data_IF_288012843841
#
_entry.id   IF_288012843841
#
_cell.length_a   1.000
_cell.length_b   1.000
_cell.length_c   1.000
_cell.angle_alpha   90.00
_cell.angle_beta   90.00
_cell.angle_gamma   90.00
#
_symmetry.space_group_name_H-M   'P 1'
#
loop_
_entity.id
_entity.type
_entity.pdbx_description
1 polymer ?
#
# COMPACT_ATOMS: atom_id res chain seq x y z
N UNK A 1 4.01 51.22 -90.56
CA UNK A 1 4.99 50.28 -90.66
C UNK A 1 5.65 50.02 -89.08
N UNK A 2 4.71 48.80 -88.81
CA UNK A 2 5.36 47.97 -87.70
C UNK A 2 6.25 48.24 -86.21
N UNK A 3 5.82 48.24 -85.13
CA UNK A 3 5.50 47.38 -84.39
C UNK A 3 6.06 48.01 -82.68
N UNK A 4 5.61 47.40 -81.44
CA UNK A 4 5.80 47.03 -80.60
C UNK A 4 6.12 48.21 -79.24
N UNK A 5 5.40 47.85 -78.13
CA UNK A 5 5.52 47.95 -76.39
C UNK A 5 6.40 47.13 -76.28
N UNK A 6 6.45 47.45 -75.06
CA UNK A 6 6.67 47.78 -73.48
C UNK A 6 7.50 47.95 -72.17
N UNK A 7 7.95 48.32 -71.22
CA UNK A 7 8.29 48.54 -69.86
C UNK A 7 10.00 47.83 -69.47
N UNK A 8 10.40 48.75 -68.21
CA UNK A 8 9.97 48.89 -66.90
C UNK A 8 10.50 50.04 -66.33
N UNK A 9 9.97 50.44 -65.54
CA UNK A 9 10.93 51.25 -64.24
C UNK A 9 10.65 51.21 -62.58
N UNK A 10 11.95 50.35 -62.20
CA UNK A 10 12.08 49.95 -60.98
C UNK A 10 13.02 51.23 -60.55
N UNK A 11 12.32 52.09 -59.50
CA UNK A 11 12.72 52.64 -58.08
C UNK A 11 13.01 51.57 -56.82
N UNK A 12 14.27 51.89 -56.36
CA UNK A 12 14.04 51.36 -55.51
C UNK A 12 13.65 51.81 -54.14
N UNK A 13 12.68 50.85 -53.07
CA UNK A 13 12.05 51.95 -51.83
C UNK A 13 13.23 51.97 -50.83
N UNK A 14 13.87 53.24 -50.40
CA UNK A 14 14.08 53.29 -48.94
C UNK A 14 13.45 52.59 -47.85
N UNK A 15 14.12 51.76 -47.03
CA UNK A 15 13.75 50.98 -45.97
C UNK A 15 12.99 52.10 -44.64
N UNK A 16 12.23 52.77 -44.72
CA UNK A 16 10.98 52.99 -43.76
C UNK A 16 11.12 52.29 -42.76
N UNK A 17 11.85 52.82 -41.42
CA UNK A 17 11.64 51.93 -40.21
C UNK A 17 10.58 52.12 -39.57
N UNK A 18 9.40 50.96 -40.01
CA UNK A 18 8.24 50.93 -38.91
C UNK A 18 8.20 51.29 -37.63
N UNK A 19 8.19 52.49 -37.10
CA UNK A 19 7.84 53.06 -35.95
C UNK A 19 6.34 52.56 -34.93
N UNK A 20 6.69 51.11 -35.06
CA UNK A 20 5.39 50.14 -34.14
C UNK A 20 5.98 50.21 -33.05
N UNK A 21 4.73 51.85 -32.73
CA UNK A 21 4.85 51.88 -31.52
C UNK A 21 3.69 51.48 -30.36
N UNK A 22 3.40 50.52 -30.42
CA UNK A 22 2.26 49.60 -29.21
C UNK A 22 2.39 48.77 -28.49
N UNK A 23 4.21 48.99 -27.98
CA UNK A 23 4.18 48.40 -26.45
C UNK A 23 3.83 48.81 -25.79
N UNK A 24 2.62 48.50 -25.03
CA UNK A 24 2.40 48.45 -23.74
C UNK A 24 2.88 48.20 -22.45
N UNK A 25 3.88 48.92 -21.57
CA UNK A 25 4.64 48.38 -20.98
C UNK A 25 3.79 47.81 -19.68
N UNK A 26 2.08 47.56 -19.69
CA UNK A 26 1.13 47.11 -18.71
C UNK A 26 0.78 45.30 -19.42
N UNK A 27 1.24 45.18 -20.44
CA UNK A 27 0.88 43.79 -21.18
C UNK A 27 1.79 43.10 -21.19
N UNK A 28 2.19 41.78 -20.70
CA UNK A 28 3.16 40.80 -20.91
C UNK A 28 2.76 40.61 -22.60
N UNK A 29 4.44 40.05 -22.78
CA UNK A 29 4.59 39.41 -24.07
C UNK A 29 3.60 38.57 -24.56
N UNK A 30 2.77 37.93 -25.85
CA UNK A 30 1.60 36.77 -25.57
C UNK A 30 2.03 35.50 -25.18
N UNK A 31 3.64 35.15 -25.73
CA UNK A 31 4.14 34.12 -24.99
C UNK A 31 4.27 33.73 -23.67
N UNK A 32 4.48 35.03 -22.85
CA UNK A 32 4.51 35.10 -21.39
C UNK A 32 3.06 34.71 -20.98
N UNK A 33 1.76 35.51 -21.79
CA UNK A 33 0.46 35.26 -21.37
C UNK A 33 0.24 33.58 -21.44
N UNK A 34 0.36 33.01 -22.36
CA UNK A 34 0.51 31.85 -22.94
C UNK A 34 0.60 30.68 -21.97
N UNK A 35 1.92 30.68 -21.61
CA UNK A 35 2.32 30.29 -19.83
C UNK A 35 1.67 30.62 -18.80
N UNK A 36 1.05 31.66 -18.74
CA UNK A 36 0.03 32.17 -17.22
C UNK A 36 -0.82 31.76 -17.69
N UNK A 37 -1.84 31.49 -18.50
CA UNK A 37 -2.85 30.74 -19.29
C UNK A 37 -2.95 29.36 -18.79
N UNK A 38 -1.43 28.57 -18.80
CA UNK A 38 -1.84 27.24 -19.09
C UNK A 38 -1.43 26.26 -17.57
N UNK A 39 -0.64 27.25 -16.82
CA UNK A 39 -0.32 27.71 -15.19
C UNK A 39 -1.56 27.89 -14.59
N UNK A 40 -2.38 28.17 -14.92
CA UNK A 40 -3.83 28.69 -14.40
C UNK A 40 -4.87 27.69 -14.80
N UNK A 41 -4.57 27.41 -15.70
CA UNK A 41 -5.71 26.34 -16.30
C UNK A 41 -5.22 24.93 -15.51
N UNK A 42 -4.07 24.44 -15.13
CA UNK A 42 -3.52 23.29 -14.37
C UNK A 42 -3.78 23.46 -13.28
N UNK A 43 -3.87 24.90 -12.71
CA UNK A 43 -4.63 25.35 -11.24
C UNK A 43 -5.71 25.41 -10.50
N UNK A 44 -6.44 25.65 -11.70
CA UNK A 44 -8.13 25.52 -11.65
C UNK A 44 -8.51 23.91 -11.61
N UNK A 45 -7.93 23.27 -12.78
CA UNK A 45 -7.92 21.58 -13.02
C UNK A 45 -7.67 20.98 -11.53
N UNK A 46 -6.18 21.78 -10.89
CA UNK A 46 -6.18 20.98 -9.56
C UNK A 46 -6.94 21.02 -8.91
N UNK A 47 -7.13 22.48 -8.74
CA UNK A 47 -8.33 23.08 -7.31
C UNK A 47 -9.84 22.01 -7.60
N UNK A 48 -10.22 21.87 -8.98
CA UNK A 48 -11.60 21.45 -8.85
C UNK A 48 -11.26 19.82 -8.83
N UNK A 49 -10.17 19.50 -8.85
CA UNK A 49 -10.10 17.78 -8.46
C UNK A 49 -10.18 17.80 -6.85
N UNK A 50 -9.37 18.71 -6.19
CA UNK A 50 -9.54 18.55 -4.96
C UNK A 50 -11.23 18.70 -4.52
N UNK A 51 -11.82 19.99 -5.00
CA UNK A 51 -13.79 20.50 -4.52
C UNK A 51 -14.30 18.97 -4.45
N UNK A 52 -14.04 18.80 -5.66
CA UNK A 52 -14.98 17.11 -5.74
C UNK A 52 -14.44 16.18 -5.37
N UNK A 53 -13.45 15.78 -4.36
CA UNK A 53 -13.09 14.78 -3.27
C UNK A 53 -13.72 15.06 -2.03
N UNK A 54 -14.07 16.59 -1.76
CA UNK A 54 -14.40 16.79 -0.55
C UNK A 54 -16.46 17.56 -1.10
N UNK A 55 -16.57 16.46 -1.41
CA UNK A 55 -18.01 16.63 -2.35
C UNK A 55 -18.76 15.01 -2.54
N UNK A 56 -17.62 14.15 -2.31
CA UNK A 56 -17.51 12.20 -2.29
C UNK A 56 -17.03 11.85 -1.01
N UNK A 57 -16.59 12.58 -0.12
CA UNK A 57 -16.15 11.77 1.10
C UNK A 57 -16.91 10.48 1.43
N UNK A 58 -16.34 9.19 1.53
CA UNK A 58 -17.12 8.38 2.12
C UNK A 58 -17.99 8.32 3.33
N UNK A 59 -17.33 9.21 4.29
CA UNK A 59 -18.04 9.56 5.82
C UNK A 59 -19.50 10.72 5.60
N UNK A 60 -19.55 11.36 4.83
CA UNK A 60 -19.98 12.27 4.63
C UNK A 60 -19.52 13.52 4.91
N UNK A 61 -20.40 14.80 5.64
CA UNK A 61 -20.02 16.07 5.53
C UNK A 61 -19.66 16.11 7.09
N UNK A 62 -18.43 16.31 7.45
CA UNK A 62 -18.07 15.80 9.16
C UNK A 62 -18.60 17.26 9.60
N UNK A 63 -18.75 18.47 8.83
CA UNK A 63 -19.10 20.12 9.39
C UNK A 63 -20.11 19.99 10.69
N UNK A 64 -21.40 19.05 10.63
CA UNK A 64 -21.98 19.25 11.12
C UNK A 64 -22.53 18.19 12.20
N UNK A 65 -21.29 16.76 12.03
CA UNK A 65 -21.28 15.66 12.97
C UNK A 65 -20.56 15.64 14.25
N UNK A 66 -21.41 15.09 15.06
CA UNK A 66 -20.96 14.97 16.20
C UNK A 66 -19.90 13.84 16.64
N UNK A 67 -19.78 12.87 15.30
CA UNK A 67 -17.83 11.90 15.60
C UNK A 67 -17.33 12.94 14.41
N UNK A 68 -16.09 12.91 14.50
CA UNK A 68 -14.90 13.52 13.86
C UNK A 68 -14.25 11.86 13.43
N UNK A 69 -14.16 11.54 12.18
CA UNK A 69 -13.51 10.43 12.04
C UNK A 69 -11.77 10.57 11.49
N UNK A 70 -11.47 12.07 11.30
CA UNK A 70 -9.62 12.35 10.67
C UNK A 70 -9.44 12.75 11.80
N UNK A 71 -9.05 11.96 12.69
CA UNK A 71 -7.98 12.71 13.84
C UNK A 71 -7.13 12.41 14.20
N UNK A 72 -6.17 11.28 13.31
CA UNK A 72 -4.93 10.61 13.28
C UNK A 72 -4.10 11.42 12.48
N UNK A 73 -3.07 11.34 13.43
CA UNK A 73 -1.47 12.46 12.38
C UNK A 73 -0.85 11.26 12.16
N UNK A 74 0.19 12.21 10.93
CA UNK A 74 0.98 11.12 10.25
C UNK A 74 1.70 10.55 11.50
N UNK A 75 2.69 11.33 12.36
CA UNK A 75 3.53 10.33 13.39
C UNK A 75 2.59 9.16 13.85
N UNK A 76 1.22 9.32 14.74
CA UNK A 76 0.86 8.12 14.93
C UNK A 76 0.76 7.10 14.41
N UNK A 77 0.00 7.62 13.07
CA UNK A 77 -0.48 6.64 11.83
C UNK A 77 1.17 5.65 11.48
N UNK A 78 2.49 6.08 11.92
CA UNK A 78 3.98 5.88 11.86
C UNK A 78 3.61 4.65 12.63
N UNK A 79 3.86 5.35 14.11
CA UNK A 79 4.34 3.93 15.28
C UNK A 79 3.30 3.11 15.06
N UNK A 80 1.82 3.63 14.89
CA UNK A 80 0.87 2.34 14.67
C UNK A 80 1.23 1.19 13.74
N UNK A 81 1.45 1.71 12.25
CA UNK A 81 1.86 0.62 11.38
C UNK A 81 3.51 0.09 11.59
N UNK A 82 4.35 1.13 12.47
CA UNK A 82 5.77 -0.01 12.53
C UNK A 82 5.39 -0.98 13.80
N UNK A 83 4.55 -0.57 14.71
CA UNK A 83 3.88 -1.59 15.35
C UNK A 83 3.41 -2.93 15.02
N UNK A 84 2.33 -2.41 13.95
CA UNK A 84 1.86 -3.73 13.28
C UNK A 84 3.03 -4.56 12.51
N UNK A 85 3.55 -3.99 11.38
CA UNK A 85 4.25 -4.43 10.72
C UNK A 85 5.70 -5.24 11.36
N UNK A 86 6.56 -4.77 12.22
CA UNK A 86 7.20 -5.07 12.85
C UNK A 86 7.04 -6.19 13.73
N UNK A 87 5.74 -6.38 14.17
CA UNK A 87 5.51 -7.10 14.78
C UNK A 87 4.99 -8.50 14.21
N UNK A 88 4.48 -8.33 12.92
CA UNK A 88 3.77 -9.96 12.40
C UNK A 88 5.39 -10.26 11.49
N UNK A 89 6.41 -9.49 11.11
CA UNK A 89 7.36 -9.21 10.12
C UNK A 89 8.19 -10.68 11.24
N UNK A 90 8.56 -9.92 12.32
CA UNK A 90 10.21 -10.87 13.49
C UNK A 90 9.66 -11.95 13.57
N UNK A 91 8.23 -12.81 13.60
CA UNK A 91 7.56 -14.11 14.25
C UNK A 91 8.70 -14.94 13.51
N UNK A 92 8.74 -14.74 11.94
CA UNK A 92 8.76 -15.50 10.60
C UNK A 92 10.27 -15.48 9.99
N UNK A 93 10.95 -14.36 10.10
CA UNK A 93 12.40 -13.71 9.37
C UNK A 93 13.03 -14.36 9.90
N UNK A 94 13.84 -14.82 11.19
CA UNK A 94 14.72 -15.41 11.35
C UNK A 94 14.87 -16.32 10.83
N UNK A 95 13.74 -17.44 10.54
CA UNK A 95 13.73 -18.87 10.05
C UNK A 95 13.71 -18.75 8.54
N UNK A 96 13.42 -17.99 7.77
CA UNK A 96 13.65 -17.44 6.80
C UNK A 96 15.08 -17.37 6.25
N UNK A 97 15.93 -16.38 7.07
CA UNK A 97 17.36 -15.97 6.95
C UNK A 97 17.97 -17.11 7.11
N UNK A 98 17.46 -17.83 8.01
CA UNK A 98 18.77 -19.45 8.30
C UNK A 98 18.34 -20.20 6.90
N UNK A 99 17.62 -20.30 6.29
CA UNK A 99 17.23 -20.75 5.26
C UNK A 99 17.93 -20.26 3.87
N UNK A 100 18.11 -19.25 4.26
CA UNK A 100 18.56 -18.70 2.50
C UNK A 100 20.03 -18.30 2.91
N UNK A 101 20.47 -17.94 4.05
CA UNK A 101 21.22 -17.45 4.93
C UNK A 101 21.82 -15.70 4.85
N UNK A 102 22.40 -15.25 5.33
CA UNK A 102 22.21 -13.86 5.84
C UNK A 102 21.99 -12.81 4.53
N UNK A 103 23.49 -13.24 3.96
CA UNK A 103 23.41 -12.00 2.46
C UNK A 103 22.36 -12.34 1.79
N UNK A 104 21.88 -13.61 1.42
CA UNK A 104 20.72 -13.51 0.70
C UNK A 104 19.10 -12.62 1.30
N UNK A 105 19.24 -13.21 2.40
CA UNK A 105 18.60 -12.62 3.64
C UNK A 105 18.36 -11.04 3.36
N UNK A 106 19.99 -10.58 4.34
CA UNK A 106 19.63 -9.21 3.81
C UNK A 106 19.44 -8.44 2.06
N UNK A 107 19.84 -9.12 0.87
CA UNK A 107 19.19 -8.59 -0.19
C UNK A 107 17.76 -8.51 -0.13
N UNK A 108 17.42 -9.88 -0.07
CA UNK A 108 15.91 -10.28 -0.02
C UNK A 108 15.16 -9.00 0.93
N UNK A 109 15.92 -8.38 2.29
CA UNK A 109 14.78 -7.81 2.79
C UNK A 109 15.05 -6.43 2.19
N UNK A 110 16.40 -5.97 1.41
CA UNK A 110 16.47 -4.54 0.79
C UNK A 110 15.64 -4.68 -0.20
N UNK A 111 15.84 -5.60 -0.99
CA UNK A 111 15.13 -5.58 -2.23
C UNK A 111 13.79 -5.32 -2.24
N UNK A 112 12.38 -6.00 -1.38
CA UNK A 112 11.32 -6.29 -1.00
C UNK A 112 11.15 -4.70 -0.03
N UNK A 113 11.59 -4.24 0.71
CA UNK A 113 11.70 -3.01 1.12
C UNK A 113 11.69 -1.89 0.22
N UNK A 114 12.60 -1.88 -0.56
CA UNK A 114 12.01 -1.31 -2.04
C UNK A 114 10.81 -1.28 -2.88
N UNK A 115 10.32 -2.58 -3.28
CA UNK A 115 9.55 -2.47 -3.73
C UNK A 115 8.14 -2.36 -2.96
N UNK A 116 8.71 -2.63 -1.59
CA UNK A 116 6.67 -2.13 -0.81
C UNK A 116 7.10 -0.34 -0.57
N UNK A 117 7.91 0.45 -0.81
CA UNK A 117 7.75 2.13 -0.89
C UNK A 117 7.36 1.97 -2.08
N UNK A 118 7.61 1.38 -3.50
CA UNK A 118 7.65 1.58 -4.51
C UNK A 118 6.03 1.20 -4.87
N UNK A 119 5.30 0.20 -4.12
CA UNK A 119 3.92 -0.15 -4.35
C UNK A 119 3.34 0.70 -3.59
N UNK A 120 3.60 1.48 -2.19
CA UNK A 120 3.53 2.10 -1.30
C UNK A 120 3.13 3.39 -1.77
N UNK A 121 4.49 4.49 -2.46
CA UNK A 121 4.18 5.46 -3.02
C UNK A 121 3.26 5.32 -4.28
N UNK A 122 3.38 4.55 -5.15
CA UNK A 122 2.58 4.82 -6.55
C UNK A 122 1.16 4.52 -6.11
N UNK A 123 0.51 3.67 -5.51
CA UNK A 123 -0.70 3.49 -5.38
C UNK A 123 -1.48 3.52 -3.79
N UNK A 124 -0.97 3.82 -2.57
CA UNK A 124 -1.31 3.44 -1.28
C UNK A 124 -1.70 2.47 -1.56
N UNK A 125 -1.53 1.36 -1.54
CA UNK A 125 -2.16 0.30 -2.32
C UNK A 125 -1.89 -1.16 -1.48
N UNK A 126 -1.93 -0.69 -0.07
CA UNK A 126 -2.06 -1.81 0.85
C UNK A 126 -3.16 -1.87 1.94
N UNK A 127 -4.49 -2.69 1.60
CA UNK A 127 -5.58 -3.00 2.43
C UNK A 127 -5.59 -1.76 3.37
N UNK A 128 -4.74 -2.07 4.21
CA UNK A 128 -4.59 -1.37 5.43
C UNK A 128 -4.31 0.22 5.22
N UNK A 129 -3.97 0.26 4.30
CA UNK A 129 -3.05 2.01 3.87
C UNK A 129 -4.46 2.96 3.40
N UNK A 130 -5.42 2.27 2.71
CA UNK A 130 -6.61 3.30 2.88
C UNK A 130 -7.10 3.22 3.70
N UNK A 131 -7.16 2.57 4.79
CA UNK A 131 -7.69 2.68 5.93
C UNK A 131 -7.38 3.71 7.03
N UNK A 132 -5.62 4.08 6.95
CA UNK A 132 -5.01 4.96 7.50
C UNK A 132 -4.80 5.96 6.84
N UNK A 133 -5.38 6.52 5.81
CA UNK A 133 -5.49 7.63 4.89
C UNK A 133 -6.70 8.01 5.23
N UNK A 134 -8.04 6.89 5.43
CA UNK A 134 -8.87 7.83 5.95
C UNK A 134 -9.56 8.39 7.31
N UNK A 135 -8.23 8.36 8.08
CA UNK A 135 -8.38 8.10 9.44
C UNK A 135 -7.86 9.54 9.79
N UNK A 136 -6.45 9.77 8.98
CA UNK A 136 -5.66 10.65 8.82
C UNK A 136 -6.41 12.24 8.52
N UNK A 137 -5.78 13.29 9.70
CA UNK A 137 -6.17 14.43 9.65
C UNK A 137 -5.85 15.32 8.50
N UNK A 138 -4.75 14.80 8.05
CA UNK A 138 -4.18 15.46 6.47
C UNK A 138 -3.36 14.25 5.65
N UNK A 139 -4.51 13.60 4.59
CA UNK A 139 -3.81 12.19 3.54
C UNK A 139 -2.82 12.70 2.99
N UNK A 140 -2.29 13.97 2.67
CA UNK A 140 -1.40 14.53 2.38
C UNK A 140 0.37 14.16 3.20
N UNK A 141 0.31 13.85 4.33
CA UNK A 141 1.55 13.70 4.91
C UNK A 141 1.31 12.08 5.37
N UNK A 142 0.71 11.09 4.09
CA UNK A 142 0.74 10.08 4.47
C UNK A 142 2.19 9.16 4.24
N UNK A 143 2.65 9.33 3.24
CA UNK A 143 4.41 9.59 2.54
C UNK A 143 5.09 9.86 3.44
N UNK A 144 5.24 10.56 4.43
CA UNK A 144 6.07 10.52 5.45
C UNK A 144 5.95 9.70 6.27
N UNK A 145 5.08 9.42 6.57
CA UNK A 145 4.42 8.14 7.91
C UNK A 145 5.20 6.93 6.87
N UNK A 146 5.05 6.67 5.45
CA UNK A 146 5.61 5.56 5.11
C UNK A 146 7.26 5.73 5.46
N UNK A 147 7.37 6.60 4.49
CA UNK A 147 9.08 6.27 4.38
C UNK A 147 9.46 5.98 5.89
N UNK A 148 8.75 6.69 6.75
CA UNK A 148 9.50 6.44 8.12
C UNK A 148 9.44 5.09 8.96
N UNK A 149 8.24 4.48 8.35
CA UNK A 149 7.86 3.02 8.65
C UNK A 149 8.82 2.22 7.54
N UNK A 150 9.35 2.72 6.73
CA UNK A 150 10.02 1.48 5.31
C UNK A 150 11.73 1.75 6.31
N UNK A 151 12.06 2.85 6.72
CA UNK A 151 13.37 2.90 7.04
C UNK A 151 13.67 2.06 8.66
N UNK A 152 12.39 2.58 9.33
CA UNK A 152 12.59 2.24 10.89
C UNK A 152 12.31 -0.01 10.55
N UNK A 153 11.57 -0.52 10.26
CA UNK A 153 11.00 -1.57 9.72
C UNK A 153 12.32 -2.48 8.83
N UNK A 154 12.95 -2.05 8.06
CA UNK A 154 14.15 -2.71 6.98
C UNK A 154 15.42 -2.51 8.43
N UNK A 155 15.58 -1.48 9.24
CA UNK A 155 16.58 -1.18 10.19
C UNK A 155 16.20 -2.39 11.45
N UNK A 156 14.92 -2.48 11.62
CA UNK A 156 14.91 -3.58 12.45
C UNK A 156 14.92 -4.92 12.35
N UNK A 157 14.80 -5.23 11.22
CA UNK A 157 14.48 -6.99 10.68
C UNK A 157 15.72 -6.77 10.45
N UNK A 158 16.64 -5.85 10.21
CA UNK A 158 18.15 -6.38 9.93
C UNK A 158 19.26 -6.82 10.92
N UNK A 159 18.43 -6.23 12.13
CA UNK A 159 19.09 -6.03 13.41
C UNK A 159 18.45 -7.53 14.08
N UNK A 160 17.59 -7.74 14.29
CA UNK A 160 16.83 -9.16 14.67
C UNK A 160 17.18 -10.13 13.84
N UNK A 161 17.77 -10.27 12.68
CA UNK A 161 17.82 -11.52 11.72
C UNK A 161 19.27 -11.41 12.20
N UNK A 162 20.12 -10.58 12.32
CA UNK A 162 21.60 -11.01 12.74
C UNK A 162 21.93 -11.36 14.04
N UNK A 163 21.01 -10.69 15.22
CA UNK A 163 21.30 -11.01 16.16
C UNK A 163 20.29 -12.59 16.56
N UNK A 164 19.09 -12.63 15.53
CA UNK A 164 18.61 -14.18 15.89
C UNK A 164 19.31 -15.20 15.20
N UNK A 165 20.12 -14.95 14.20
CA UNK A 165 21.12 -15.80 13.46
C UNK A 165 22.27 -15.77 14.11
N UNK A 166 23.10 -14.74 14.86
CA UNK A 166 24.10 -15.14 15.60
C UNK A 166 24.36 -16.02 16.66
N UNK A 167 22.96 -16.00 17.31
CA UNK A 167 22.85 -16.41 18.42
C UNK A 167 21.58 -18.22 18.43
N UNK A 168 21.11 -18.83 17.37
CA UNK A 168 20.05 -19.83 17.49
C UNK A 168 20.81 -20.43 16.27
N UNK A 169 21.57 -19.93 15.36
CA UNK A 169 22.38 -20.39 14.11
C UNK A 169 21.19 -20.89 13.09
N UNK A 170 20.93 -22.09 12.64
CA UNK A 170 20.30 -22.38 11.17
C UNK A 170 19.05 -23.42 12.26
N UNK A 171 18.79 -23.31 13.55
CA UNK A 171 18.38 -24.17 14.59
C UNK A 171 16.40 -23.71 14.75
N UNK A 172 16.58 -22.33 13.71
CA UNK A 172 15.74 -20.97 14.65
C UNK A 172 14.26 -21.48 14.57
N UNK A 173 13.38 -21.74 15.25
CA UNK A 173 12.04 -22.39 15.08
C UNK A 173 11.09 -20.79 14.97
N UNK A 174 10.17 -21.23 13.89
CA UNK A 174 9.20 -20.70 13.35
C UNK A 174 7.93 -20.90 14.39
N UNK A 175 7.24 -19.81 15.21
CA UNK A 175 7.81 -18.29 15.19
C UNK A 175 9.19 -18.33 16.32
N UNK A 176 9.77 -17.32 15.58
CA UNK A 176 11.29 -17.04 16.36
C UNK A 176 11.27 -17.18 18.02
N UNK A 177 10.34 -16.52 18.36
CA UNK A 177 9.71 -16.26 19.97
C UNK A 177 9.86 -17.68 20.65
N UNK A 178 9.83 -18.75 19.86
CA UNK A 178 9.88 -20.59 21.16
C UNK A 178 11.64 -20.65 21.04
N UNK A 179 12.25 -19.95 20.13
CA UNK A 179 13.72 -20.78 19.86
C UNK A 179 14.40 -20.57 21.21
N UNK A 180 14.43 -20.02 22.07
CA UNK A 180 15.49 -19.79 23.20
C UNK A 180 14.85 -20.90 24.50
N UNK A 181 13.29 -21.61 23.71
CA UNK A 181 13.04 -22.63 25.11
C UNK A 181 12.75 -22.53 26.33
N UNK A 182 12.72 -23.23 27.46
CA UNK A 182 12.16 -22.85 28.33
C UNK A 182 11.39 -21.92 29.29
N UNK A 183 11.77 -20.78 29.84
CA UNK A 183 11.35 -20.06 30.65
C UNK A 183 10.92 -18.68 29.94
N UNK A 184 12.43 -18.77 29.00
CA UNK A 184 12.89 -17.07 27.95
C UNK A 184 11.96 -17.02 27.13
N UNK A 185 11.35 -18.58 26.82
CA UNK A 185 10.32 -18.29 25.62
C UNK A 185 8.73 -17.88 26.11
N UNK A 186 8.66 -18.52 27.56
CA UNK A 186 7.53 -18.25 27.81
C UNK A 186 7.57 -16.40 28.50
N UNK A 187 8.23 -15.76 29.00
CA UNK A 187 8.48 -14.37 28.92
C UNK A 187 8.11 -13.67 27.05
N UNK A 188 8.53 -14.44 26.03
CA UNK A 188 8.65 -13.82 24.85
C UNK A 188 7.43 -13.51 24.86
N UNK A 189 6.62 -14.74 24.92
CA UNK A 189 5.15 -15.20 24.41
C UNK A 189 4.24 -13.93 25.54
N UNK A 190 4.73 -13.90 26.40
CA UNK A 190 3.96 -12.96 27.15
C UNK A 190 3.98 -11.34 27.05
N UNK A 191 5.02 -11.11 26.44
CA UNK A 191 5.47 -9.75 26.13
C UNK A 191 4.73 -9.44 24.91
N UNK A 192 4.58 -10.35 23.97
CA UNK A 192 4.03 -10.59 22.21
C UNK A 192 2.86 -10.52 22.16
N UNK A 193 2.02 -11.36 23.72
CA UNK A 193 0.51 -11.29 23.48
C UNK A 193 -0.45 -10.35 23.23
N UNK A 194 -0.16 -9.21 24.34
CA UNK A 194 -0.87 -7.94 24.23
C UNK A 194 -0.62 -7.20 22.50
N UNK A 195 0.78 -7.28 21.72
CA UNK A 195 1.13 -6.90 20.81
C UNK A 195 0.36 -7.49 19.42
N UNK A 196 -0.18 -8.39 19.32
CA UNK A 196 -0.38 -9.62 18.69
C UNK A 196 -2.38 -9.41 18.68
N UNK A 197 -2.36 -9.35 19.93
CA UNK A 197 -3.85 -8.97 20.10
C UNK A 197 -4.30 -7.73 19.07
N UNK A 198 -3.74 -6.52 19.50
CA UNK A 198 -3.68 -5.02 19.22
C UNK A 198 -3.48 -5.20 17.75
N UNK A 199 -2.60 -5.97 16.96
CA UNK A 199 -2.82 -6.03 15.90
C UNK A 199 -4.13 -7.23 14.65
N UNK A 200 -4.83 -7.99 15.57
CA UNK A 200 -5.69 -8.34 15.27
C UNK A 200 -6.77 -7.80 15.41
N UNK A 201 -6.93 -7.33 16.39
CA UNK A 201 -8.24 -6.03 16.68
C UNK A 201 -8.18 -5.31 15.47
N UNK A 202 -6.66 -4.56 15.60
CA UNK A 202 -6.82 -3.62 14.00
C UNK A 202 -7.43 -4.14 13.00
N UNK A 203 -7.32 -5.70 12.78
CA UNK A 203 -7.86 -5.90 11.08
C UNK A 203 -9.11 -6.24 11.15
N UNK A 204 -9.24 -6.86 12.49
CA UNK A 204 -10.83 -6.91 12.36
C UNK A 204 -11.97 -5.81 12.40
N UNK A 205 -11.18 -4.69 13.22
CA UNK A 205 -11.68 -3.83 13.12
C UNK A 205 -11.99 -3.11 11.64
N UNK A 206 -11.11 -2.87 10.90
CA UNK A 206 -10.87 -2.40 9.49
C UNK A 206 -11.60 -3.16 8.76
N UNK A 207 -11.87 -4.33 8.93
CA UNK A 207 -12.57 -5.14 8.22
C UNK A 207 -14.13 -5.21 8.41
N UNK A 208 -14.37 -5.31 10.02
CA UNK A 208 -15.63 -4.98 10.12
C UNK A 208 -16.34 -3.55 9.66
N UNK A 209 -15.51 -2.61 9.98
CA UNK A 209 -15.76 -0.95 9.33
C UNK A 209 -16.34 -1.11 8.10
N UNK A 210 -15.17 -1.70 7.16
CA UNK A 210 -15.62 -1.63 5.81
C UNK A 210 -16.68 -2.57 5.32
N UNK A 211 -17.04 -4.15 6.02
CA UNK A 211 -18.17 -4.13 6.03
C UNK A 211 -19.77 -3.50 6.25
N UNK A 212 -19.75 -2.87 7.52
CA UNK A 212 -20.15 -1.93 8.15
C UNK A 212 -21.10 -1.03 7.44
N UNK A 213 -19.82 -0.20 6.83
CA UNK A 213 -19.87 1.35 5.72
C UNK A 213 -21.00 0.97 4.60
N UNK A 214 -20.44 -0.57 4.41
CA UNK A 214 -21.15 -0.64 3.12
C UNK A 214 -22.44 -1.19 2.67
N UNK A 215 -22.96 -1.69 3.89
CA UNK A 215 -24.30 -2.04 4.33
C UNK A 215 -24.84 -0.84 4.88
N UNK A 216 -24.69 0.26 5.36
CA UNK A 216 -25.17 1.11 6.07
C UNK A 216 -25.05 2.74 5.36
N UNK A 217 -24.20 2.71 3.90
CA UNK A 217 -23.96 3.59 3.21
C UNK A 217 -25.19 4.56 2.98
N UNK A 218 -25.23 5.96 3.26
CA UNK A 218 -26.53 6.95 3.05
C UNK A 218 -28.10 6.20 3.62
N UNK A 219 -27.68 5.86 4.84
CA UNK A 219 -28.54 5.64 5.78
C UNK A 219 -28.67 6.29 7.50
N UNK A 220 -30.21 6.67 8.33
CA UNK A 220 -29.34 7.03 9.29
C UNK A 220 -29.05 6.69 10.51
N UNK A 221 -28.97 5.37 10.21
CA UNK A 221 -28.12 4.27 11.09
C UNK A 221 -26.87 4.47 11.26
N UNK A 222 -25.90 5.05 10.33
CA UNK A 222 -24.49 5.28 10.48
C UNK A 222 -24.06 5.83 11.28
N UNK A 223 -24.87 7.13 11.78
CA UNK A 223 -23.89 8.02 12.67
C UNK A 223 -25.01 8.40 13.85
N UNK A 224 -25.66 7.52 14.24
CA UNK A 224 -26.82 6.88 15.02
C UNK A 224 -26.50 5.59 15.78
N UNK A 225 -26.51 5.61 17.41
CA UNK A 225 -26.46 4.60 18.64
C UNK A 225 -27.85 3.81 18.02
N UNK A 226 -28.41 3.56 17.13
CA UNK A 226 -29.14 2.43 17.18
C UNK A 226 -29.40 0.75 17.44
N UNK A 227 -30.22 0.31 18.47
CA UNK A 227 -30.00 -1.25 18.44
C UNK A 227 -29.83 -2.12 17.24
N UNK A 228 -30.42 -1.28 16.15
CA UNK A 228 -30.17 -2.24 14.84
C UNK A 228 -28.82 -1.88 14.24
N UNK A 229 -27.90 -0.83 14.69
CA UNK A 229 -26.78 -0.31 14.54
C UNK A 229 -25.55 -1.09 14.98
N UNK A 230 -25.75 -0.88 16.64
CA UNK A 230 -25.06 -1.94 17.99
C UNK A 230 -24.91 -3.45 17.09
N UNK A 231 -26.59 -3.91 16.95
CA UNK A 231 -26.65 -5.54 16.63
C UNK A 231 -25.70 -5.98 15.66
N UNK A 232 -26.29 -5.32 14.58
CA UNK A 232 -25.35 -5.06 12.88
C UNK A 232 -23.90 -5.11 13.34
N UNK A 233 -23.08 -4.39 14.06
CA UNK A 233 -21.91 -4.05 14.44
C UNK A 233 -21.75 -5.48 14.84
N UNK A 234 -21.80 -5.55 16.11
CA UNK A 234 -21.65 -7.14 16.86
C UNK A 234 -21.72 -8.05 16.38
N UNK A 235 -22.61 -8.23 15.38
CA UNK A 235 -22.88 -9.46 14.37
C UNK A 235 -21.78 -9.94 13.20
N UNK A 236 -21.31 -8.43 12.70
CA UNK A 236 -20.30 -8.52 11.96
C UNK A 236 -18.92 -9.02 12.47
N UNK A 237 -18.64 -8.37 13.46
CA UNK A 237 -17.34 -8.58 14.31
C UNK A 237 -17.49 -10.09 14.96
N UNK A 238 -18.19 -10.34 15.62
CA UNK A 238 -18.50 -12.06 15.95
C UNK A 238 -17.89 -12.92 14.67
N UNK A 239 -18.70 -12.87 13.71
CA UNK A 239 -18.18 -13.57 12.24
C UNK A 239 -17.06 -13.39 11.70
N UNK A 240 -16.79 -12.34 11.57
CA UNK A 240 -14.74 -12.68 11.29
C UNK A 240 -13.87 -12.97 13.05
N UNK A 241 -14.11 -12.75 13.56
CA UNK A 241 -13.55 -13.61 15.12
C UNK A 241 -13.41 -15.20 14.79
N UNK A 242 -14.80 -15.62 14.51
CA UNK A 242 -15.35 -17.07 14.10
C UNK A 242 -14.72 -17.85 13.15
N UNK A 243 -14.76 -16.84 11.92
CA UNK A 243 -13.72 -17.45 10.89
C UNK A 243 -12.70 -17.51 11.17
N UNK A 244 -11.86 -16.59 11.57
CA UNK A 244 -10.57 -16.51 11.67
C UNK A 244 -10.28 -17.53 13.08
N UNK A 245 -11.06 -17.75 13.81
CA UNK A 245 -10.97 -18.68 14.75
C UNK A 245 -10.53 -20.35 13.90
N UNK A 246 -11.32 -20.45 13.34
CA UNK A 246 -11.87 -21.50 12.70
C UNK A 246 -10.81 -21.83 11.24
N UNK A 247 -10.17 -21.10 11.05
CA UNK A 247 -9.14 -20.73 10.16
C UNK A 247 -7.65 -21.50 10.78
N UNK A 248 -7.19 -20.73 12.23
CA UNK A 248 -6.39 -21.07 12.44
C UNK A 248 -6.42 -22.29 13.41
N UNK A 249 -7.15 -22.92 13.56
CA UNK A 249 -7.55 -24.32 14.46
C UNK A 249 -7.74 -24.99 13.09
N UNK A 250 -7.31 -24.78 12.03
CA UNK A 250 -7.75 -25.97 10.60
C UNK A 250 -6.28 -26.29 10.69
N UNK A 251 -5.16 -25.11 10.09
CA UNK A 251 -4.31 -25.31 9.95
C UNK A 251 -3.05 -25.30 10.67
N UNK A 252 -2.56 -26.41 11.00
CA UNK A 252 -1.65 -26.38 12.20
C UNK A 252 -0.24 -26.19 12.66
N UNK A 253 -0.06 -25.72 11.27
CA UNK A 253 1.32 -25.32 11.03
C UNK A 253 1.40 -23.36 10.60
N UNK A 254 2.34 -23.15 11.32
CA UNK A 254 2.08 -21.51 11.60
C UNK A 254 2.53 -20.60 10.07
N UNK A 255 3.65 -21.20 9.97
CA UNK A 255 4.52 -21.30 8.02
C UNK A 255 3.47 -21.31 7.38
N UNK A 256 2.32 -22.77 7.19
CA UNK A 256 1.94 -22.78 6.08
C UNK A 256 0.68 -22.28 5.63
N UNK A 257 0.11 -21.56 7.16
CA UNK A 257 -0.70 -20.87 7.21
C UNK A 257 -0.90 -19.12 6.39
N UNK A 258 0.59 -18.95 7.40
CA UNK A 258 1.42 -17.34 6.69
C UNK A 258 1.34 -17.43 5.21
N UNK A 259 2.13 -18.79 4.76
CA UNK A 259 2.49 -18.70 3.11
C UNK A 259 1.13 -19.04 2.33
N UNK A 260 0.04 -19.55 2.78
CA UNK A 260 -1.30 -19.60 2.47
C UNK A 260 -2.17 -18.56 1.77
N UNK A 261 -2.29 -17.51 2.90
CA UNK A 261 -2.65 -16.29 3.27
C UNK A 261 -2.13 -15.41 2.58
N UNK A 262 -0.57 -15.48 2.44
CA UNK A 262 0.33 -14.26 1.52
C UNK A 262 0.24 -14.76 0.29
N UNK A 263 0.21 -15.97 -0.35
CA UNK A 263 -0.02 -16.09 -1.68
C UNK A 263 -0.90 -15.98 -2.08
N UNK A 264 -2.52 -16.20 -1.02
CA UNK A 264 -3.87 -15.78 -1.62
C UNK A 264 -4.22 -14.37 -1.68
N UNK A 265 -3.85 -13.31 -1.10
CA UNK A 265 -3.72 -11.91 -0.90
C UNK A 265 -3.02 -11.15 -0.39
N UNK A 266 -2.02 -11.19 0.24
CA UNK A 266 -0.44 -9.95 0.05
C UNK A 266 -0.04 -10.10 -1.40
N UNK A 267 -0.17 -11.65 -2.39
CA UNK A 267 0.86 -11.11 -3.74
C UNK A 267 -0.39 -10.30 -4.57
N UNK A 268 -1.60 -10.38 -4.21
CA UNK A 268 -2.51 -9.62 -5.48
C UNK A 268 -2.66 -8.19 -4.92
N UNK A 269 -2.69 -8.24 -3.59
CA UNK A 269 -2.57 -6.53 -3.11
C UNK A 269 -1.55 -5.96 -3.02
N UNK A 270 -0.31 -6.18 -2.97
CA UNK A 270 1.36 -5.75 -2.76
C UNK A 270 1.33 -5.59 -3.97
N UNK A 271 1.14 -6.64 -5.01
CA UNK A 271 2.06 -6.10 -6.54
C UNK A 271 1.26 -6.16 -7.54
N UNK A 272 -0.44 -7.20 -7.70
CA UNK A 272 -1.24 -7.33 -8.88
C UNK A 272 -2.06 -6.61 -8.94
N UNK A 273 -2.63 -5.91 -8.19
CA UNK A 273 -3.10 -4.56 -8.15
C UNK A 273 -2.79 -3.68 -8.27
N UNK A 274 -1.25 -3.55 -7.50
CA UNK A 274 -0.75 -2.68 -7.82
C UNK A 274 -0.30 -1.96 -9.45
N UNK A 275 0.34 -3.26 -9.86
CA UNK A 275 0.53 -2.99 -11.32
C UNK A 275 -0.73 -3.01 -11.75
N UNK A 276 -1.76 -3.49 -11.80
CA UNK A 276 -3.00 -3.13 -13.16
C UNK A 276 -3.43 -1.84 -12.83
N UNK A 277 -3.55 -0.95 -11.54
CA UNK A 277 -4.12 0.30 -11.31
C UNK A 277 -3.13 1.14 -12.19
N UNK A 278 -2.03 1.19 -12.18
CA UNK A 278 -0.95 1.76 -12.74
C UNK A 278 -1.35 1.89 -14.61
N UNK A 279 -1.27 0.55 -14.80
CA UNK A 279 -1.48 0.43 -16.19
C UNK A 279 -2.84 1.02 -16.71
N UNK A 280 -3.95 0.75 -16.19
CA UNK A 280 -5.23 1.36 -16.03
C UNK A 280 -5.26 2.90 -15.90
N UNK A 281 -4.76 3.76 -15.35
CA UNK A 281 -4.67 5.22 -14.88
C UNK A 281 -3.82 5.78 -16.19
N UNK A 282 -2.56 4.65 -16.52
CA UNK A 282 -2.07 4.83 -17.96
C UNK A 282 -2.13 4.67 -19.43
N UNK A 283 -3.34 4.58 -19.21
CA UNK A 283 -3.94 3.77 -20.13
C UNK A 283 -4.13 4.74 -21.71
N UNK A 284 -3.76 4.14 -22.80
CA UNK A 284 -3.51 5.43 -23.79
C UNK A 284 -2.11 5.95 -23.95
N UNK A 285 -1.20 5.29 -23.17
CA UNK A 285 0.23 6.44 -23.17
C UNK A 285 1.45 5.99 -22.51
N UNK A 286 1.27 4.49 -22.72
CA UNK A 286 2.39 3.56 -22.30
C UNK A 286 3.56 3.59 -22.53
N UNK A 287 4.00 3.61 -24.00
CA UNK A 287 4.91 4.25 -24.82
C UNK A 287 5.91 5.68 -25.49
N UNK A 288 4.82 6.82 -24.56
CA UNK A 288 5.49 7.90 -25.04
C UNK A 288 6.88 8.54 -24.74
N UNK A 289 7.39 8.14 -23.86
CA UNK A 289 8.35 8.51 -22.87
C UNK A 289 9.46 6.91 -22.63
N UNK A 290 10.55 7.48 -22.66
CA UNK A 290 11.57 5.94 -22.22
C UNK A 290 11.54 5.56 -20.69
N UNK A 291 10.76 6.98 -19.98
CA UNK A 291 10.75 6.73 -18.59
C UNK A 291 9.39 6.22 -18.25
N UNK A 292 8.25 6.34 -19.05
CA UNK A 292 6.89 5.87 -19.20
C UNK A 292 7.01 3.93 -19.52
N UNK A 293 7.68 3.97 -20.70
CA UNK A 293 8.13 2.63 -20.82
C UNK A 293 8.85 1.31 -20.10
N UNK A 294 9.45 2.30 -19.42
CA UNK A 294 10.51 1.32 -18.49
C UNK A 294 9.14 1.60 -17.29
N UNK A 295 8.71 2.23 -16.56
CA UNK A 295 7.49 2.21 -15.43
C UNK A 295 6.58 0.90 -16.17
N UNK A 296 6.27 0.87 -17.04
CA UNK A 296 5.09 0.15 -18.03
C UNK A 296 5.71 -1.34 -17.86
N UNK A 297 7.22 -1.66 -18.39
CA UNK A 297 7.54 -2.58 -18.13
C UNK A 297 7.41 -3.08 -16.42
N UNK A 298 8.23 -2.06 -15.78
CA UNK A 298 8.33 -2.93 -13.89
C UNK A 298 6.58 -2.66 -13.53
N UNK A 299 5.82 -2.20 -13.90
CA UNK A 299 4.27 -2.64 -13.53
C UNK A 299 3.63 -3.97 -14.07
N UNK A 300 4.25 -4.53 -15.42
CA UNK A 300 3.38 -5.58 -16.02
C UNK A 300 4.38 -6.61 -15.28
N UNK A 301 5.81 -6.53 -15.51
CA UNK A 301 6.76 -7.30 -14.24
C UNK A 301 6.24 -7.42 -12.96
N UNK A 302 5.79 -6.30 -12.17
CA UNK A 302 5.00 -6.83 -10.93
C UNK A 302 3.56 -7.63 -10.46
N UNK A 303 2.72 -7.52 -11.83
CA UNK A 303 1.70 -8.41 -12.42
C UNK A 303 2.04 -9.93 -12.56
N UNK A 304 2.59 -9.60 -12.69
CA UNK A 304 3.29 -11.38 -13.23
C UNK A 304 4.06 -11.86 -12.14
N UNK A 305 4.47 -11.00 -11.13
CA UNK A 305 5.29 -11.69 -9.93
C UNK A 305 4.20 -12.03 -8.98
N UNK A 306 3.35 -11.04 -8.88
CA UNK A 306 2.10 -11.40 -7.97
C UNK A 306 0.94 -12.48 -8.44
N UNK A 307 1.05 -12.64 -9.93
CA UNK A 307 0.25 -13.98 -10.22
C UNK A 307 1.51 -15.42 -9.78
N UNK A 308 2.45 -15.38 -9.93
CA UNK A 308 3.72 -16.53 -10.03
C UNK A 308 3.59 -16.49 -8.36
N UNK A 309 3.53 -15.81 -7.64
CA UNK A 309 3.56 -15.98 -5.66
C UNK A 309 2.32 -16.55 -5.70
N UNK A 310 1.63 -16.31 -6.30
CA UNK A 310 -0.50 -16.72 -5.83
C UNK A 310 -0.07 -18.31 -6.54
N UNK A 311 0.04 -18.22 -7.56
CA UNK A 311 0.02 -19.93 -8.21
C UNK A 311 1.24 -20.85 -7.46
N UNK A 312 2.80 -20.20 -7.38
CA UNK A 312 3.01 -21.20 -6.90
C UNK A 312 3.54 -21.13 -5.28
N UNK A 313 2.76 -20.05 -4.29
CA UNK A 313 2.99 -20.16 -3.43
C UNK A 313 1.34 -21.23 -2.99
N UNK A 314 0.42 -21.01 -3.60
CA UNK A 314 -0.81 -21.77 -3.34
C UNK A 314 -0.32 -23.66 -3.45
N UNK A 315 0.05 -24.08 -4.49
CA UNK A 315 0.65 -25.22 -4.81
C UNK A 315 1.81 -25.23 -3.75
N UNK A 316 2.51 -24.79 -3.53
CA UNK A 316 3.90 -24.89 -2.30
C UNK A 316 2.98 -25.12 -0.59
N UNK A 317 2.35 -23.94 -0.28
CA UNK A 317 1.26 -24.39 0.79
C UNK A 317 0.34 -24.92 0.72
N UNK A 318 -0.13 -25.82 -0.67
CA UNK A 318 -1.38 -26.60 -0.48
C UNK A 318 -0.88 -27.92 -0.49
N UNK A 319 0.35 -28.74 -0.86
CA UNK A 319 1.08 -29.73 -1.15
C UNK A 319 2.04 -29.95 0.53
N UNK A 320 2.02 -29.00 1.41
CA UNK A 320 2.85 -28.83 2.45
C UNK A 320 1.37 -29.15 3.09
N UNK A 321 0.91 -28.69 3.43
CA UNK A 321 -0.69 -29.05 4.20
C UNK A 321 -1.15 -30.41 4.13
N UNK A 322 -1.30 -31.16 2.85
CA UNK A 322 -1.72 -32.01 2.37
C UNK A 322 -0.64 -32.82 2.88
N UNK A 323 0.92 -33.30 2.68
CA UNK A 323 1.32 -33.91 3.16
C UNK A 323 1.70 -33.91 4.73
N UNK A 324 1.48 -32.74 5.52
CA UNK A 324 1.82 -32.53 6.62
C UNK A 324 0.24 -33.45 7.31
N UNK A 325 -0.68 -33.50 6.89
CA UNK A 325 -2.17 -34.04 7.29
C UNK A 325 -1.65 -35.55 7.67
N UNK A 326 -0.58 -36.26 7.25
CA UNK A 326 -0.43 -37.69 7.22
C UNK A 326 0.34 -37.87 8.20
N UNK A 327 1.21 -36.81 8.89
CA UNK A 327 2.59 -37.15 9.89
C UNK A 327 1.76 -36.72 11.10
N UNK A 328 2.49 -37.91 12.18
CA UNK A 328 2.07 -37.41 13.92
C UNK A 328 2.57 -35.91 14.48
N UNK A 329 2.72 -35.01 13.53
CA UNK A 329 3.19 -33.79 14.07
C UNK A 329 1.75 -32.81 14.11
N UNK A 330 0.94 -32.88 15.04
CA UNK A 330 0.07 -32.03 15.07
C UNK A 330 -1.00 -31.73 14.24
N UNK A 331 -2.41 -33.35 14.78
CA UNK A 331 -3.34 -32.67 13.36
C UNK A 331 -4.40 -31.59 13.83
N UNK A 332 -5.14 -31.25 13.17
CA UNK A 332 -6.05 -30.10 12.88
C UNK A 332 -6.95 -30.20 14.56
N UNK A 333 -6.69 -28.63 14.78
CA UNK A 333 -7.90 -28.87 16.06
C UNK A 333 -7.36 -29.88 17.61
N UNK A 334 -5.60 -29.63 17.45
CA UNK A 334 -5.12 -30.23 18.31
C UNK A 334 -4.91 -28.72 19.50
N UNK A 335 -4.57 -28.76 20.83
CA UNK A 335 -3.48 -28.24 21.18
C UNK A 335 -2.11 -28.11 21.45
N UNK A 336 -1.20 -28.87 20.26
CA UNK A 336 0.22 -29.34 20.55
C UNK A 336 0.50 -27.93 19.65
N UNK A 337 1.92 -27.85 19.69
CA UNK A 337 2.84 -26.64 19.45
C UNK A 337 2.46 -26.66 18.00
N UNK A 338 2.27 -25.60 17.57
CA UNK A 338 1.78 -24.81 15.69
C UNK A 338 3.26 -24.11 14.93
N UNK A 339 4.32 -24.29 16.47
CA UNK A 339 6.24 -24.12 15.81
C UNK A 339 6.70 -25.20 15.63
N UNK A 340 7.84 -24.67 14.19
CA UNK A 340 8.41 -25.34 13.73
C UNK A 340 10.05 -24.83 13.04
#
# INVERSE_FOLDING_TARGET
>A
MALGRPETRSRSPTLRASRDNDYDPEKLPESMQADQDVVRANEKRRSKGWQDQDQDDPFGDEADGDVKYRTLSWWQCAVIMIAETISLGVLSLPSVLAEIGMIGGAILIVGLGVVATYTGYVLGGHLAFFSFISEMREPKDFTRALIVLQVSDTTVYLIVAMVCYAYAGSEVLSPALGSPGGVLAKIGWGVAIPTIVVAGVIYAHVGSKYVYVRIFRGTRHMSKNTWLSIGTWMGITLTFWVIAWVIAESIPNFNNLLALISSLFASWFTYGLSGIFWLFLNSGGYTKNWKKMALTFVNITLVCIGAFICIAGLYASGTAISEGSGSESGGSWTCASNGQ
#
